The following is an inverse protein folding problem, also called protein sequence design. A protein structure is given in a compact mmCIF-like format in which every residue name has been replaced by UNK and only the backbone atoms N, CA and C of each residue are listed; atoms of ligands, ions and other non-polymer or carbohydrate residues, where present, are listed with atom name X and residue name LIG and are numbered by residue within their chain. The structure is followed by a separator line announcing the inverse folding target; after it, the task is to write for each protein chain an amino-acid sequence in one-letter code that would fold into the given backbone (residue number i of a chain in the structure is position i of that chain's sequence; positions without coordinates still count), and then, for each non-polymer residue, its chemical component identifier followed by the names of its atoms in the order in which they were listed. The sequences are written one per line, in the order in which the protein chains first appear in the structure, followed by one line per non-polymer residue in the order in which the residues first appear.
data_IF_175123451300
#
_entry.id   IF_175123451300
#
_cell.length_a   1.000
_cell.length_b   1.000
_cell.length_c   1.000
_cell.angle_alpha   90.00
_cell.angle_beta   90.00
_cell.angle_gamma   90.00
#
_symmetry.space_group_name_H-M   'P 1'
#
loop_
_entity.id
_entity.type
_entity.pdbx_description
1 polymer ?
#
# COMPACT_ATOMS: atom_id res chain seq x y z
N UNK A 1 -24.85 12.32 -26.27
CA UNK A 1 -23.88 13.45 -25.93
C UNK A 1 -22.34 12.59 -25.47
N UNK A 2 -21.55 12.94 -26.11
CA UNK A 2 -20.50 12.24 -25.64
C UNK A 2 -20.00 12.48 -24.33
N UNK A 3 -19.55 11.40 -23.79
CA UNK A 3 -18.90 11.24 -21.96
C UNK A 3 -17.93 12.37 -22.19
N UNK A 4 -18.37 13.96 -21.20
CA UNK A 4 -17.37 14.68 -21.07
C UNK A 4 -16.39 14.18 -19.99
N UNK A 5 -16.08 13.33 -19.49
CA UNK A 5 -14.61 12.54 -18.66
C UNK A 5 -14.24 11.37 -19.95
N UNK A 6 -12.84 11.45 -19.28
CA UNK A 6 -11.97 10.46 -19.89
C UNK A 6 -12.38 9.03 -19.76
N UNK A 7 -12.12 8.43 -20.81
CA UNK A 7 -12.62 6.70 -20.63
C UNK A 7 -11.87 6.05 -19.25
N UNK A 8 -10.55 6.61 -19.46
CA UNK A 8 -9.55 6.25 -17.95
C UNK A 8 -10.34 6.13 -16.88
N UNK A 9 -10.96 7.58 -16.70
CA UNK A 9 -12.34 8.04 -15.65
C UNK A 9 -13.46 7.53 -15.23
N UNK A 10 -13.62 7.20 -16.31
CA UNK A 10 -15.06 6.11 -16.46
C UNK A 10 -14.64 4.35 -15.49
N UNK A 11 -13.31 4.10 -16.38
CA UNK A 11 -13.39 2.70 -15.71
C UNK A 11 -13.01 2.81 -14.44
N UNK A 12 -12.19 3.90 -13.80
CA UNK A 12 -12.07 3.91 -12.10
C UNK A 12 -13.84 4.44 -11.83
N UNK A 13 -14.25 5.41 -12.19
CA UNK A 13 -15.64 4.70 -11.94
C UNK A 13 -15.92 3.85 -11.20
N UNK A 14 -15.93 2.97 -12.61
CA UNK A 14 -16.93 1.77 -12.48
C UNK A 14 -15.90 0.89 -11.82
N UNK A 15 -14.69 0.64 -11.54
CA UNK A 15 -13.62 -0.15 -10.34
C UNK A 15 -14.14 -0.04 -8.77
N UNK A 16 -14.11 1.33 -8.60
CA UNK A 16 -15.05 1.98 -7.13
C UNK A 16 -16.66 1.88 -6.91
N UNK A 17 -17.34 2.34 -8.18
CA UNK A 17 -19.02 2.39 -7.53
C UNK A 17 -19.77 1.25 -6.88
N UNK A 18 -19.27 0.28 -6.30
CA UNK A 18 -19.84 -0.48 -5.56
C UNK A 18 -19.60 0.05 -4.33
N UNK A 19 -18.02 0.16 -3.63
CA UNK A 19 -17.79 1.26 -2.67
C UNK A 19 -18.45 2.18 -2.21
N UNK A 20 -18.65 3.51 -3.28
CA UNK A 20 -18.92 4.36 -2.96
C UNK A 20 -20.35 4.67 -2.92
N UNK A 21 -21.24 3.41 -3.80
CA UNK A 21 -22.38 3.42 -3.52
C UNK A 21 -22.80 2.70 -1.93
N UNK A 22 -21.95 1.92 -1.62
CA UNK A 22 -22.05 1.12 -0.16
C UNK A 22 -21.84 2.68 0.85
N UNK A 23 -21.04 3.19 0.55
CA UNK A 23 -20.68 4.50 1.33
C UNK A 23 -21.86 5.78 1.79
N UNK A 24 -22.06 5.79 0.66
CA UNK A 24 -23.64 6.70 0.21
C UNK A 24 -24.50 6.63 0.14
N UNK A 25 -25.76 5.15 0.09
CA UNK A 25 -26.81 4.60 -0.31
C UNK A 25 -27.02 3.29 0.53
N UNK A 26 -26.00 2.68 1.00
CA UNK A 26 -26.55 1.82 2.15
C UNK A 26 -27.39 1.93 3.29
N UNK A 27 -27.27 0.82 4.21
CA UNK A 27 -27.95 0.94 5.24
C UNK A 27 -27.44 1.53 6.19
N UNK A 28 -25.73 1.30 6.14
CA UNK A 28 -24.97 2.10 6.70
C UNK A 28 -24.48 3.17 6.87
N UNK A 29 -24.94 3.48 5.31
CA UNK A 29 -24.87 5.19 4.97
C UNK A 29 -25.74 5.99 5.86
N UNK A 30 -27.02 5.42 5.75
CA UNK A 30 -28.17 5.80 6.44
C UNK A 30 -28.24 5.55 8.32
N UNK A 31 -27.32 4.61 8.93
CA UNK A 31 -27.72 4.06 9.91
C UNK A 31 -26.38 4.14 11.29
N UNK A 32 -25.19 4.28 10.16
CA UNK A 32 -23.89 3.82 10.76
C UNK A 32 -23.29 4.74 12.06
N UNK A 33 -24.07 5.85 12.58
CA UNK A 33 -24.16 7.15 13.20
C UNK A 33 -25.09 7.05 14.28
N UNK A 34 -26.47 6.26 14.13
CA UNK A 34 -27.23 5.72 15.33
C UNK A 34 -26.98 5.12 16.36
N UNK A 35 -27.23 5.93 17.85
CA UNK A 35 -26.67 5.45 18.75
C UNK A 35 -26.74 4.05 19.17
N UNK A 36 -25.66 2.75 19.48
CA UNK A 36 -25.64 1.87 19.76
C UNK A 36 -25.45 0.70 18.48
N UNK A 37 -25.37 1.82 17.37
CA UNK A 37 -24.44 1.42 16.50
C UNK A 37 -22.77 1.09 16.60
N UNK A 38 -22.41 0.06 16.21
CA UNK A 38 -20.99 -0.31 15.88
C UNK A 38 -20.39 -0.30 14.93
N UNK A 39 -19.39 1.29 14.61
CA UNK A 39 -19.56 1.21 12.80
C UNK A 39 -17.47 0.73 13.09
N UNK A 40 -17.36 -0.42 12.06
CA UNK A 40 -16.30 -0.95 11.57
C UNK A 40 -16.23 -0.64 10.24
N UNK A 41 -16.70 -0.12 9.15
CA UNK A 41 -16.57 -0.10 8.01
C UNK A 41 -15.17 0.83 7.34
N UNK A 42 -14.94 2.03 8.19
CA UNK A 42 -14.23 2.83 8.01
C UNK A 42 -13.26 3.31 9.15
N UNK A 43 -11.88 2.62 8.88
CA UNK A 43 -10.68 2.32 9.74
C UNK A 43 -10.00 4.01 10.16
N UNK A 44 -11.03 4.88 10.41
CA UNK A 44 -10.21 6.25 11.23
C UNK A 44 -9.67 6.20 12.38
N UNK A 45 -8.69 6.45 12.71
CA UNK A 45 -8.30 6.62 14.04
C UNK A 45 -9.30 7.38 14.98
N UNK A 46 -9.89 7.19 15.93
CA UNK A 46 -10.94 8.15 16.47
C UNK A 46 -10.24 8.79 18.41
N UNK A 47 -9.35 8.86 18.51
CA UNK A 47 -8.63 9.19 19.63
C UNK A 47 -7.80 10.39 19.27
N UNK A 48 -7.45 11.27 20.06
CA UNK A 48 -7.00 12.35 20.00
C UNK A 48 -5.41 12.18 19.63
N UNK A 49 -5.02 12.96 18.08
CA UNK A 49 -3.50 12.60 18.45
C UNK A 49 -2.53 12.72 19.68
N UNK A 50 -1.31 12.36 19.37
CA UNK A 50 -0.58 11.90 20.30
C UNK A 50 -0.13 13.84 21.08
N UNK A 51 0.08 14.17 21.99
CA UNK A 51 0.34 15.53 22.01
C UNK A 51 1.57 15.92 21.88
N UNK A 52 2.83 14.97 21.44
CA UNK A 52 4.01 15.58 20.95
C UNK A 52 4.09 14.90 19.79
N UNK A 53 3.31 14.74 19.05
CA UNK A 53 3.32 14.94 17.62
C UNK A 53 2.76 16.38 16.96
N UNK A 54 1.30 16.63 18.14
CA UNK A 54 1.08 17.87 17.75
C UNK A 54 2.30 19.42 18.16
N UNK A 55 2.76 18.60 19.12
CA UNK A 55 3.89 19.89 19.36
C UNK A 55 5.22 19.63 18.44
N UNK A 56 5.31 18.69 17.91
CA UNK A 56 6.01 18.74 16.77
C UNK A 56 5.95 19.34 15.76
N UNK A 57 4.59 19.18 14.76
CA UNK A 57 3.80 19.91 14.06
C UNK A 57 3.70 21.78 14.38
N UNK A 58 3.68 21.79 15.28
CA UNK A 58 3.94 23.55 15.55
C UNK A 58 5.45 23.94 15.47
N UNK A 59 6.01 23.46 16.61
CA UNK A 59 7.59 23.44 15.96
C UNK A 59 8.21 23.81 14.42
N UNK A 60 7.82 22.57 13.94
CA UNK A 60 8.24 22.58 12.60
C UNK A 60 7.56 23.37 11.55
N UNK A 61 6.31 23.92 12.17
CA UNK A 61 5.67 25.17 11.08
C UNK A 61 6.86 26.69 11.00
N UNK A 62 7.73 26.93 11.99
CA UNK A 62 8.23 27.88 12.09
C UNK A 62 9.26 27.85 11.39
N UNK A 63 9.91 28.81 11.12
CA UNK A 63 10.77 28.93 9.40
C UNK A 63 11.90 28.87 10.41
N UNK A 64 13.31 28.07 10.65
CA UNK A 64 14.34 28.58 10.95
C UNK A 64 15.16 29.08 10.45
N UNK A 65 15.37 28.66 8.80
CA UNK A 65 15.77 29.75 7.56
C UNK A 65 14.93 30.07 6.30
N UNK A 66 16.02 30.89 5.82
CA UNK A 66 15.44 31.74 4.65
C UNK A 66 15.19 30.48 3.37
N UNK A 67 15.24 29.21 3.45
CA UNK A 67 15.26 28.12 2.72
C UNK A 67 14.53 27.34 3.38
N UNK A 68 13.40 27.44 4.64
CA UNK A 68 12.71 26.01 5.07
C UNK A 68 11.55 26.09 4.22
N UNK A 69 11.25 26.82 3.77
CA UNK A 69 9.71 26.17 2.90
C UNK A 69 10.08 26.45 1.20
N UNK A 70 12.23 26.60 0.91
CA UNK A 70 11.53 26.45 -0.58
C UNK A 70 12.14 24.72 -1.12
N UNK A 71 11.52 25.05 -2.45
CA UNK A 71 11.70 23.80 -3.17
C UNK A 71 12.92 22.65 -2.94
N UNK A 72 12.52 21.83 -2.85
CA UNK A 72 13.45 20.55 -2.05
C UNK A 72 13.17 19.58 -3.28
N UNK A 73 14.11 18.38 -3.18
CA UNK A 73 14.14 17.20 -3.83
C UNK A 73 13.71 15.98 -3.09
N UNK A 74 14.32 16.25 -1.93
CA UNK A 74 13.51 15.67 -0.81
C UNK A 74 14.19 16.65 0.73
N UNK A 75 13.63 15.71 1.57
CA UNK A 75 14.17 16.48 2.88
C UNK A 75 15.25 15.76 3.72
N UNK A 76 16.11 15.83 3.92
CA UNK A 76 17.25 14.69 3.86
C UNK A 76 16.99 14.26 5.45
N UNK A 77 16.70 15.49 6.35
CA UNK A 77 16.56 14.75 7.73
C UNK A 77 15.78 13.98 8.05
N UNK A 78 14.77 13.74 7.09
CA UNK A 78 13.71 13.17 7.25
C UNK A 78 13.56 12.11 6.73
N UNK A 79 14.48 11.64 5.78
CA UNK A 79 15.42 10.50 5.12
C UNK A 79 16.26 9.81 6.24
N UNK A 80 16.81 10.56 7.00
CA UNK A 80 17.74 9.98 7.89
C UNK A 80 16.91 9.46 8.75
N UNK A 81 16.06 10.01 9.51
CA UNK A 81 15.24 9.70 10.46
C UNK A 81 14.33 8.24 10.06
N UNK A 82 13.61 8.18 9.26
CA UNK A 82 13.19 6.94 8.62
C UNK A 82 14.55 6.14 8.64
N UNK A 83 15.22 6.29 7.89
CA UNK A 83 16.21 5.02 7.65
C UNK A 83 16.85 4.66 9.45
N UNK A 84 16.63 5.28 10.37
CA UNK A 84 17.20 4.80 11.38
C UNK A 84 15.70 4.35 12.32
N UNK A 85 14.79 4.92 12.00
CA UNK A 85 13.45 4.35 12.34
C UNK A 85 13.35 2.69 11.82
N UNK A 86 13.49 2.79 10.67
CA UNK A 86 13.28 1.12 9.88
C UNK A 86 14.73 0.52 10.39
N UNK A 87 15.83 0.91 10.70
CA UNK A 87 17.04 -0.35 11.39
C UNK A 87 16.77 -0.50 12.78
N UNK A 88 16.33 0.62 13.23
CA UNK A 88 15.99 -0.12 14.50
C UNK A 88 14.70 -0.66 15.21
N UNK A 89 13.80 -0.15 14.31
CA UNK A 89 12.08 -1.62 14.43
C UNK A 89 12.54 -2.71 13.73
N UNK A 90 13.18 -2.64 13.17
CA UNK A 90 12.70 -3.87 12.11
C UNK A 90 14.87 -4.43 11.87
N UNK A 91 15.51 -4.09 12.03
CA UNK A 91 16.71 -4.52 11.53
C UNK A 91 17.17 -4.04 10.22
N UNK A 92 16.32 -3.50 9.61
CA UNK A 92 16.27 -3.79 7.53
C UNK A 92 17.22 -2.16 7.85
N UNK A 93 18.10 -2.42 7.25
CA UNK A 93 18.93 -1.14 6.58
C UNK A 93 18.61 -0.70 5.15
N UNK A 94 18.49 0.27 5.35
CA UNK A 94 18.74 1.03 3.87
C UNK A 94 19.25 2.40 3.76
N UNK A 95 19.59 3.14 2.61
CA UNK A 95 20.45 4.45 2.61
C UNK A 95 19.61 5.68 2.28
N UNK A 96 19.90 6.29 2.52
CA UNK A 96 18.97 7.69 2.70
C UNK A 96 18.44 7.76 1.16
N UNK A 97 19.45 7.26 0.01
CA UNK A 97 18.57 7.94 -1.49
C UNK A 97 17.67 6.34 -1.62
N UNK A 98 17.60 5.98 -0.87
CA UNK A 98 16.31 4.69 -1.07
C UNK A 98 15.10 5.42 -0.37
N UNK A 99 15.56 6.20 0.28
CA UNK A 99 14.08 6.84 0.64
C UNK A 99 13.47 7.76 -0.26
N UNK A 100 12.17 7.82 -0.77
CA UNK A 100 11.24 9.18 -0.74
C UNK A 100 9.39 9.16 0.10
N UNK A 101 10.20 10.45 0.07
CA UNK A 101 8.92 10.86 0.93
C UNK A 101 7.72 11.71 0.36
N UNK A 102 6.38 10.73 0.50
CA UNK A 102 5.36 10.71 -0.36
C UNK A 102 4.29 11.35 0.72
N UNK A 103 3.07 12.08 -0.19
CA UNK A 103 1.86 12.38 1.08
C UNK A 103 1.24 11.00 1.35
N UNK A 104 1.46 9.78 1.89
CA UNK A 104 1.40 8.67 2.62
C UNK A 104 1.79 7.79 1.95
N UNK A 105 0.97 6.44 2.27
CA UNK A 105 1.42 4.91 1.45
C UNK A 105 0.38 5.11 0.14
N UNK A 106 -0.61 6.04 0.05
CA UNK A 106 -1.84 6.36 -1.34
C UNK A 106 -1.25 6.91 -2.37
N UNK A 107 -0.55 8.02 -1.80
CA UNK A 107 0.96 8.75 -3.12
C UNK A 107 1.89 7.54 -3.40
N UNK A 108 2.35 7.03 -2.31
CA UNK A 108 3.44 5.86 -2.23
C UNK A 108 2.92 4.88 -3.89
N UNK A 109 1.60 4.37 -3.37
CA UNK A 109 1.33 3.30 -4.25
C UNK A 109 1.44 4.06 -5.80
N UNK A 110 0.77 5.09 -5.54
CA UNK A 110 0.46 6.10 -7.24
C UNK A 110 1.72 6.48 -7.96
N UNK A 111 2.76 6.73 -7.16
CA UNK A 111 4.30 7.30 -7.29
C UNK A 111 4.94 5.86 -8.31
N UNK A 112 4.75 4.72 -7.47
CA UNK A 112 5.50 3.83 -7.42
C UNK A 112 4.80 2.77 -8.79
N UNK A 113 3.26 2.86 -8.85
CA UNK A 113 2.57 2.49 -10.13
C UNK A 113 2.78 3.31 -11.24
N UNK A 114 3.11 4.46 -11.32
CA UNK A 114 3.30 5.54 -12.53
C UNK A 114 4.77 5.33 -12.97
N UNK A 115 5.63 4.74 -11.82
CA UNK A 115 7.19 4.76 -12.18
C UNK A 115 7.83 3.27 -13.17
N UNK A 116 6.85 2.20 -12.64
CA UNK A 116 7.29 1.12 -12.69
C UNK A 116 6.15 0.89 -13.99
N UNK A 117 5.36 0.63 -14.16
CA UNK A 117 4.49 0.47 -15.04
C UNK A 117 3.91 0.95 -16.60
N UNK A 118 3.57 0.29 -18.06
CA UNK A 118 3.83 1.20 -19.47
C UNK A 118 1.95 0.67 -19.11
N UNK A 119 1.22 1.23 -20.49
CA UNK A 119 -0.46 0.90 -20.66
C UNK A 119 -0.16 -0.22 -20.85
N UNK A 120 -0.91 -1.25 -20.74
CA UNK A 120 -1.08 -2.93 -20.90
C UNK A 120 -0.17 -3.60 -19.78
N UNK A 121 0.37 -2.93 -19.34
CA UNK A 121 1.46 -4.19 -18.09
C UNK A 121 0.13 -4.93 -17.55
N UNK A 122 0.38 -5.76 -16.72
CA UNK A 122 -0.29 -6.23 -15.83
C UNK A 122 0.31 -6.13 -14.48
N UNK A 123 -0.63 -5.63 -13.07
CA UNK A 123 -0.61 -5.58 -11.90
C UNK A 123 -1.37 -6.78 -10.85
N UNK A 124 -0.71 -7.53 -10.25
CA UNK A 124 -1.37 -8.85 -9.69
C UNK A 124 -1.77 -8.08 -8.36
N UNK A 125 -3.17 -8.13 -7.71
CA UNK A 125 -2.98 -7.44 -6.14
C UNK A 125 -3.80 -9.07 -5.58
N UNK A 126 -3.80 -9.22 -4.24
CA UNK A 126 -4.56 -10.17 -3.71
C UNK A 126 -5.77 -9.59 -2.91
N UNK A 127 -7.14 -10.58 -3.26
CA UNK A 127 -8.66 -10.29 -2.86
C UNK A 127 -9.10 -10.95 -1.54
N UNK A 128 -9.36 -10.39 -0.77
CA UNK A 128 -10.36 -8.87 -0.53
C UNK A 128 -8.86 -8.25 -0.58
N UNK A 129 -9.13 -7.26 -1.91
CA UNK A 129 -8.39 -6.18 -1.48
C UNK A 129 -8.40 -4.95 -0.89
N UNK A 130 -7.85 -3.71 -0.61
CA UNK A 130 -7.95 -2.72 -0.31
C UNK A 130 -8.46 -2.18 -1.25
N UNK A 131 -9.73 -1.80 -1.42
CA UNK A 131 -10.77 -1.21 -2.72
C UNK A 131 -10.14 -0.05 -3.56
N UNK A 132 -8.87 0.52 -3.33
CA UNK A 132 -8.22 1.80 -4.47
C UNK A 132 -6.87 1.14 -5.16
N UNK A 133 -7.11 -0.54 -4.92
CA UNK A 133 -5.67 -1.18 -5.63
C UNK A 133 -6.11 -0.73 -7.28
N UNK A 134 -7.24 -1.63 -7.40
CA UNK A 134 -7.46 -1.63 -8.67
C UNK A 134 -8.45 -0.41 -9.46
N UNK A 135 -8.94 0.83 -9.09
CA UNK A 135 -8.86 2.00 -9.53
C UNK A 135 -7.18 2.32 -9.92
N UNK A 136 -6.37 2.63 -8.93
CA UNK A 136 -4.79 2.82 -9.27
C UNK A 136 -4.03 2.39 -9.89
N UNK A 137 -4.65 1.38 -10.30
CA UNK A 137 -3.86 0.15 -11.40
C UNK A 137 -4.41 0.86 -12.65
N UNK A 138 -6.17 1.20 -12.76
CA UNK A 138 -6.30 1.22 -14.17
C UNK A 138 -6.49 2.23 -14.29
N UNK A 139 -5.98 3.59 -13.29
CA UNK A 139 -5.57 5.34 -13.18
C UNK A 139 -4.05 5.44 -14.40
N UNK A 140 -3.48 4.07 -14.12
CA UNK A 140 -1.80 5.04 -14.79
C UNK A 140 -2.13 3.69 -15.74
N UNK A 141 -3.40 3.33 -16.67
CA UNK A 141 -3.59 2.44 -17.98
C UNK A 141 -2.73 0.95 -17.67
N UNK A 142 -2.64 0.27 -16.71
CA UNK A 142 -2.48 -0.92 -16.78
C UNK A 142 -3.61 -1.62 -16.34
N UNK A 143 -3.02 -3.08 -15.92
CA UNK A 143 -4.58 -4.04 -16.18
C UNK A 143 -4.24 -4.57 -14.54
N UNK A 144 -5.32 -4.84 -13.93
CA UNK A 144 -5.49 -5.30 -12.91
C UNK A 144 -5.92 -6.57 -12.58
N UNK A 145 -4.38 -7.36 -11.72
CA UNK A 145 -4.90 -8.68 -12.33
C UNK A 145 -5.50 -9.22 -10.92
N UNK A 146 -6.65 -10.03 -10.38
CA UNK A 146 -7.08 -9.91 -8.89
C UNK A 146 -7.09 -11.65 -8.68
N UNK A 147 -6.28 -11.77 -7.86
CA UNK A 147 -6.10 -13.22 -7.39
C UNK A 147 -6.58 -13.35 -5.77
N UNK A 148 -7.29 -14.46 -5.65
CA UNK A 148 -7.98 -14.62 -4.38
C UNK A 148 -7.10 -15.51 -3.23
N UNK A 149 -7.34 -14.86 -1.95
CA UNK A 149 -6.32 -15.57 -1.04
C UNK A 149 -6.66 -16.87 -0.81
N UNK A 150 -6.14 -17.49 -0.45
CA UNK A 150 -6.37 -19.36 0.11
C UNK A 150 -7.82 -19.11 1.00
N UNK A 151 -8.48 -19.87 0.76
CA UNK A 151 -10.21 -19.47 1.33
C UNK A 151 -10.01 -20.27 2.75
N UNK A 152 -8.99 -21.16 3.44
CA UNK A 152 -8.87 -21.74 4.64
C UNK A 152 -8.13 -20.77 5.38
N UNK A 153 -7.09 -20.34 5.12
CA UNK A 153 -6.27 -19.87 6.27
C UNK A 153 -5.90 -17.98 5.50
N UNK A 154 -7.31 -17.62 4.80
CA UNK A 154 -6.61 -16.10 3.88
C UNK A 154 -5.30 -15.37 3.80
N UNK A 155 -4.29 -16.22 3.82
CA UNK A 155 -3.18 -16.12 3.51
C UNK A 155 -2.94 -16.41 1.95
N UNK A 156 -1.69 -16.27 1.58
CA UNK A 156 -1.47 -16.54 0.17
C UNK A 156 -1.64 -17.38 -0.67
N UNK A 157 -2.53 -17.68 -1.60
CA UNK A 157 -2.29 -18.90 -2.73
C UNK A 157 -1.08 -18.43 -3.81
N UNK A 158 0.11 -19.68 -3.36
CA UNK A 158 0.88 -19.08 -4.30
C UNK A 158 0.99 -19.94 -5.56
N UNK A 159 0.58 -21.07 -5.46
CA UNK A 159 -0.33 -21.07 -6.96
C UNK A 159 -1.27 -20.70 -7.60
N UNK A 160 -2.32 -20.03 -7.24
CA UNK A 160 -2.98 -19.30 -7.87
C UNK A 160 -2.11 -17.92 -8.11
N UNK A 161 -0.89 -17.64 -7.77
CA UNK A 161 -0.45 -16.34 -7.77
C UNK A 161 0.99 -16.43 -8.91
N UNK A 162 1.52 -17.76 -9.15
CA UNK A 162 2.30 -18.45 -10.19
C UNK A 162 1.86 -18.56 -11.39
N UNK A 163 0.21 -19.44 -11.31
CA UNK A 163 -1.01 -19.16 -12.49
C UNK A 163 -1.04 -17.59 -12.55
N UNK A 164 -1.34 -16.50 -12.43
CA UNK A 164 -1.19 -15.32 -12.82
C UNK A 164 -0.37 -14.63 -13.50
N UNK A 165 0.84 -15.29 -13.41
CA UNK A 165 2.46 -14.42 -14.04
C UNK A 165 1.98 -14.77 -15.28
N UNK A 166 1.95 -13.48 -15.98
CA UNK A 166 2.38 -13.38 -17.32
C UNK A 166 3.49 -12.85 -18.43
N UNK A 167 4.14 -12.57 -19.41
CA UNK A 167 5.24 -12.21 -19.86
C UNK A 167 4.46 -10.25 -19.56
N UNK A 168 3.50 -10.02 -19.69
CA UNK A 168 2.88 -8.82 -19.17
C UNK A 168 2.93 -8.50 -17.62
N UNK A 169 2.99 -8.98 -16.80
CA UNK A 169 3.08 -9.14 -15.62
C UNK A 169 4.33 -8.29 -15.39
N UNK A 170 4.27 -6.94 -14.13
CA UNK A 170 5.06 -5.90 -14.07
C UNK A 170 5.00 -6.05 -12.38
N UNK A 171 4.16 -5.94 -11.47
CA UNK A 171 4.45 -5.99 -10.09
C UNK A 171 3.31 -6.67 -9.49
N UNK A 172 3.48 -7.48 -8.41
CA UNK A 172 2.32 -7.45 -7.43
C UNK A 172 2.07 -6.92 -6.32
N UNK A 173 1.18 -6.36 -6.14
CA UNK A 173 0.71 -5.86 -4.69
C UNK A 173 0.60 -7.10 -3.56
N UNK A 174 0.92 -6.96 -2.76
CA UNK A 174 0.43 -7.41 -1.48
C UNK A 174 0.52 -6.48 0.07
N UNK A 175 0.02 -6.97 0.62
CA UNK A 175 -0.57 -5.89 2.21
C UNK A 175 -0.68 -6.79 3.09
N UNK A 176 0.71 -6.44 4.09
CA UNK A 176 0.56 -7.13 5.51
C UNK A 176 1.15 -6.37 6.40
N UNK A 177 0.34 -6.35 7.67
CA UNK A 177 -0.80 -6.75 7.83
C UNK A 177 -1.98 -6.72 6.89
N UNK A 178 -2.94 -7.57 6.19
CA UNK A 178 -3.60 -7.17 5.18
C UNK A 178 -5.32 -6.57 5.70
N UNK A 179 -5.28 -5.45 5.02
CA UNK A 179 -6.78 -5.11 4.90
C UNK A 179 -7.40 -5.43 3.77
N UNK A 180 -8.31 -6.31 4.04
CA UNK A 180 -9.44 -6.07 5.29
C UNK A 180 -9.09 -7.69 6.20
N UNK A 181 -8.57 -8.54 5.39
CA UNK A 181 -8.25 -9.92 6.36
C UNK A 181 -7.51 -9.87 8.03
N UNK A 182 -6.57 -8.61 7.68
CA UNK A 182 -6.06 -8.70 9.19
C UNK A 182 -4.84 -9.68 9.37
N UNK A 183 -4.61 -10.40 8.12
CA UNK A 183 -3.85 -11.66 8.18
C UNK A 183 -2.36 -11.18 7.99
N UNK A 184 -1.09 -11.41 8.58
CA UNK A 184 0.43 -11.23 8.39
C UNK A 184 1.01 -12.72 7.75
N UNK A 185 1.48 -12.38 6.82
CA UNK A 185 1.88 -13.16 5.82
C UNK A 185 3.29 -14.02 6.64
N UNK A 186 3.32 -15.36 6.60
CA UNK A 186 4.45 -16.10 7.45
C UNK A 186 5.83 -16.25 6.42
N UNK A 187 6.67 -16.00 7.26
CA UNK A 187 8.00 -15.88 6.12
C UNK A 187 8.14 -17.08 4.96
N UNK A 188 7.59 -18.56 5.10
CA UNK A 188 7.39 -19.65 4.42
C UNK A 188 6.53 -18.82 2.65
N UNK A 189 5.89 -18.56 3.59
CA UNK A 189 5.02 -18.12 2.20
C UNK A 189 5.84 -16.24 1.82
N UNK A 190 6.51 -15.81 2.18
CA UNK A 190 7.15 -14.56 1.79
C UNK A 190 8.43 -15.11 1.25
N UNK A 191 8.88 -16.00 1.59
CA UNK A 191 10.29 -16.97 0.74
C UNK A 191 9.73 -17.66 -0.48
N UNK A 192 8.70 -18.47 -0.17
CA UNK A 192 8.21 -19.13 -1.51
C UNK A 192 7.75 -18.15 -3.00
N UNK A 193 7.10 -17.26 -2.37
CA UNK A 193 6.88 -15.91 -3.35
C UNK A 193 7.86 -15.39 -3.61
N UNK A 194 8.96 -15.27 -3.06
CA UNK A 194 9.98 -14.48 -3.77
C UNK A 194 11.00 -15.58 -4.67
N UNK A 195 10.75 -16.90 -4.41
CA UNK A 195 11.00 -18.06 -5.68
C UNK A 195 10.40 -17.40 -7.03
N UNK A 196 9.12 -17.63 -6.51
CA UNK A 196 8.39 -17.77 -7.87
C UNK A 196 8.84 -16.33 -8.83
N UNK A 197 8.63 -15.00 -7.92
CA UNK A 197 8.93 -13.69 -8.45
C UNK A 197 10.01 -13.84 -9.22
N UNK A 198 11.06 -14.24 -8.65
CA UNK A 198 12.59 -14.64 -9.02
C UNK A 198 13.01 -14.96 -10.20
N UNK A 199 12.00 -16.44 -10.50
CA UNK A 199 11.83 -17.62 -11.70
C UNK A 199 10.90 -17.22 -12.67
N UNK A 200 9.76 -15.98 -13.02
CA UNK A 200 9.32 -15.61 -13.64
C UNK A 200 9.82 -14.46 -13.96
N UNK A 201 10.65 -13.39 -13.27
CA UNK A 201 11.25 -12.55 -13.87
C UNK A 201 12.49 -13.12 -15.07
N UNK A 202 13.40 -14.04 -14.10
CA UNK A 202 14.25 -14.57 -15.02
C UNK A 202 13.55 -15.36 -16.87
N UNK A 203 12.60 -15.46 -16.10
CA UNK A 203 11.69 -17.03 -17.67
C UNK A 203 11.05 -15.50 -18.56
N UNK A 204 10.44 -14.30 -17.61
CA UNK A 204 10.11 -13.50 -18.85
C UNK A 204 11.11 -12.27 -18.88
N UNK A 205 12.68 -12.46 -18.61
CA UNK A 205 13.18 -11.54 -19.13
C UNK A 205 13.00 -10.12 -18.71
N UNK A 206 11.93 -9.66 -18.01
CA UNK A 206 11.50 -8.70 -17.26
C UNK A 206 11.43 -8.83 -15.52
N UNK A 207 12.17 -7.97 -15.09
CA UNK A 207 11.51 -7.62 -13.29
C UNK A 207 10.36 -7.47 -12.89
N UNK A 208 10.34 -8.17 -12.45
CA UNK A 208 8.76 -8.35 -11.70
C UNK A 208 8.83 -7.33 -10.26
N UNK A 209 8.38 -6.39 -9.99
CA UNK A 209 8.47 -5.73 -8.64
C UNK A 209 7.62 -6.18 -7.32
N UNK A 210 8.11 -6.16 -6.56
CA UNK A 210 6.72 -6.43 -5.39
C UNK A 210 6.55 -4.94 -4.48
N UNK A 211 5.64 -4.73 -4.93
CA UNK A 211 4.95 -3.67 -4.09
C UNK A 211 4.60 -3.96 -2.77
N UNK A 212 5.05 -3.77 -1.19
CA UNK A 212 4.85 -4.17 -0.32
C UNK A 212 4.00 -3.12 0.86
N UNK A 213 2.57 -3.19 0.67
CA UNK A 213 1.81 -2.45 1.40
C UNK A 213 1.97 -2.47 2.69
N UNK A 214 2.80 -2.00 3.53
CA UNK A 214 2.99 -2.08 4.62
C UNK A 214 2.26 -1.21 6.01
N UNK A 215 1.32 -0.57 5.60
CA UNK A 215 0.71 0.80 6.39
C UNK A 215 0.01 0.12 7.57
N UNK A 216 -0.34 -1.14 8.21
CA UNK A 216 -0.40 -1.74 9.57
C UNK A 216 0.56 -2.22 10.25
N UNK A 217 2.02 -2.13 9.44
CA UNK A 217 3.33 -3.06 10.29
C UNK A 217 3.21 -2.63 11.43
N UNK A 218 3.27 -1.67 12.19
CA UNK A 218 3.05 -0.96 13.26
C UNK A 218 1.96 -1.20 14.23
N UNK A 219 1.15 -1.76 13.56
CA UNK A 219 -0.67 -2.01 14.55
C UNK A 219 -0.87 -3.68 15.07
N UNK A 220 0.22 -4.00 15.27
CA UNK A 220 0.06 -5.93 15.65
C UNK A 220 -0.36 -6.23 16.98
N UNK A 221 -1.52 -6.79 17.10
CA UNK A 221 -1.87 -7.45 18.52
C UNK A 221 -1.46 -8.81 18.81
N UNK A 222 -1.61 -8.95 20.20
CA UNK A 222 -1.17 -10.40 20.65
C UNK A 222 0.71 -9.98 20.38
N UNK A 223 1.38 -9.38 20.28
CA UNK A 223 2.72 -9.82 20.16
C UNK A 223 3.41 -10.61 18.67
N UNK A 224 2.24 -10.55 18.15
CA UNK A 224 2.44 -11.40 16.90
C UNK A 224 4.19 -11.20 15.99
N UNK A 225 4.35 -11.73 15.46
CA UNK A 225 5.55 -11.43 14.32
C UNK A 225 5.96 -10.95 13.58
N UNK A 226 6.37 -9.91 13.23
CA UNK A 226 5.85 -9.36 11.74
C UNK A 226 7.38 -9.67 10.89
N UNK A 227 6.98 -10.00 9.74
CA UNK A 227 7.85 -9.45 8.57
C UNK A 227 8.02 -9.27 7.71
N UNK A 228 8.74 -8.44 7.36
CA UNK A 228 8.63 -7.47 5.82
C UNK A 228 9.05 -8.24 4.60
N UNK A 229 7.86 -7.81 3.68
CA UNK A 229 8.14 -9.07 2.59
C UNK A 229 9.22 -8.38 1.60
N UNK A 230 9.75 -7.43 1.75
CA UNK A 230 10.89 -6.52 1.23
C UNK A 230 12.38 -7.21 1.57
N UNK A 231 12.35 -8.10 2.75
CA UNK A 231 13.22 -8.69 3.04
C UNK A 231 13.49 -9.74 2.41
N UNK A 232 13.04 -10.55 2.01
CA UNK A 232 12.92 -11.68 1.03
C UNK A 232 13.47 -11.82 -0.82
N UNK A 233 12.69 -10.37 -1.27
CA UNK A 233 12.92 -9.99 -2.56
C UNK A 233 13.58 -9.19 -2.80
N UNK A 234 14.33 -8.74 -3.91
CA UNK A 234 15.60 -7.93 -3.77
C UNK A 234 15.03 -6.76 -4.70
N UNK A 235 14.24 -7.03 -5.79
CA UNK A 235 13.12 -6.71 -6.39
C UNK A 235 11.51 -5.73 -6.05
N UNK A 236 11.90 -5.04 -4.72
CA UNK A 236 10.95 -4.67 -3.54
C UNK A 236 10.95 -3.38 -3.58
N UNK A 237 9.77 -2.34 -3.27
CA UNK A 237 9.39 -1.46 -2.76
C UNK A 237 8.48 -1.15 -1.41
N UNK A 238 9.05 -1.14 -0.04
CA UNK A 238 8.66 -0.88 1.15
C UNK A 238 7.85 0.63 0.92
N UNK A 239 6.05 0.19 1.06
CA UNK A 239 5.13 1.39 1.30
C UNK A 239 4.62 1.44 2.38
N UNK A 240 4.73 2.83 2.82
CA UNK A 240 4.53 3.13 4.36
C UNK A 240 3.71 4.35 4.44
N UNK A 241 2.98 4.39 5.32
CA UNK A 241 2.20 5.42 5.98
C UNK A 241 2.29 6.07 7.58
N UNK A 242 3.06 7.69 8.18
CA UNK A 242 3.01 7.71 9.27
C UNK A 242 1.16 7.89 9.90
N UNK A 243 0.76 8.39 9.08
CA UNK A 243 -0.57 8.69 9.39
C UNK A 243 -2.01 7.35 10.18
N UNK A 244 -1.29 6.46 9.96
CA UNK A 244 -1.74 5.07 10.72
C UNK A 244 -1.23 5.26 12.16
N UNK A 245 -0.40 5.26 12.82
CA UNK A 245 0.57 5.12 13.85
C UNK A 245 0.60 6.83 14.78
N UNK A 246 -0.03 7.83 14.23
CA UNK A 246 0.16 9.03 14.54
C UNK A 246 -0.66 9.74 14.42
N UNK A 247 -1.56 9.50 14.15
CA UNK A 247 -3.13 9.94 13.97
C UNK A 247 -4.24 9.49 14.46
#
# INVERSE_FOLDING_TARGET
MSNPISQRTARIQQATQTVFEFLTASTFARRGDEPGVSNFAIGNPHDMPLPGFVSALQQSIVPQNKDWFAYKMNEAASQATVVESLKSWRGVTFEAEDIFMTNGAFAALSVTLSTITDPGDEVIFISPPWFFYEALIVSYGAVPVRVKVNPTTLGLDLDAIAKAITPRTRAIIINSPNNPTGVIYPPDDLKALADILTAASARNKRTIYLMSDEAYSRIIFDNQPYYSPTTYYPNSLLLYTYGKPLL
#
